data_IF_362823784869
#
_entry.id   IF_362823784869
#
_cell.length_a   1.000
_cell.length_b   1.000
_cell.length_c   1.000
_cell.angle_alpha   90.00
_cell.angle_beta   90.00
_cell.angle_gamma   90.00
#
_symmetry.space_group_name_H-M   'P 1'
#
loop_
_entity.id
_entity.type
_entity.pdbx_description
1 polymer ?
#
# COMPACT_ATOMS: atom_id res chain seq x y z
N UNK A 1 -26.33 16.23 20.56
CA UNK A 1 -27.06 15.27 20.89
C UNK A 1 -25.69 14.35 21.15
N UNK A 2 -25.59 13.77 22.55
CA UNK A 2 -24.37 13.64 23.12
C UNK A 2 -23.80 12.08 22.71
N UNK A 3 -22.50 12.51 22.45
CA UNK A 3 -21.79 10.92 21.85
C UNK A 3 -22.29 9.88 23.00
N UNK A 4 -22.26 9.91 24.23
CA UNK A 4 -22.20 9.03 25.10
C UNK A 4 -23.73 8.65 24.73
N UNK A 5 -24.83 8.39 24.62
CA UNK A 5 -26.15 7.84 24.18
C UNK A 5 -25.69 7.23 23.08
N UNK A 6 -25.06 7.10 21.90
CA UNK A 6 -25.11 5.94 20.82
C UNK A 6 -24.22 4.99 21.60
N UNK A 7 -23.34 5.16 22.57
CA UNK A 7 -22.27 3.96 23.03
C UNK A 7 -22.86 2.83 23.57
N UNK A 8 -24.04 4.00 24.60
CA UNK A 8 -24.19 2.99 25.27
C UNK A 8 -25.92 1.97 24.79
N UNK A 9 -26.31 2.34 23.11
CA UNK A 9 -27.21 1.88 22.49
C UNK A 9 -26.42 0.31 21.42
N UNK A 10 -25.14 0.50 21.17
CA UNK A 10 -24.20 -0.36 20.53
C UNK A 10 -23.53 -1.23 21.58
N UNK A 11 -23.09 -1.30 23.16
CA UNK A 11 -22.93 -1.94 24.28
C UNK A 11 -24.20 -2.62 24.54
N UNK A 12 -25.77 -2.34 24.49
CA UNK A 12 -26.73 -2.77 24.69
C UNK A 12 -27.00 -4.46 24.14
N UNK A 13 -26.71 -4.33 22.64
CA UNK A 13 -26.71 -5.28 21.43
C UNK A 13 -25.73 -6.64 21.45
N UNK A 14 -25.25 -6.29 22.33
CA UNK A 14 -23.98 -7.53 22.76
C UNK A 14 -24.31 -8.71 23.74
N UNK A 15 -25.35 -8.39 24.33
CA UNK A 15 -25.41 -9.17 25.47
C UNK A 15 -26.09 -10.57 25.50
N UNK A 16 -25.67 -11.72 24.75
CA UNK A 16 -25.76 -12.78 25.09
C UNK A 16 -24.48 -13.87 24.27
N UNK A 17 -23.87 -14.66 25.19
CA UNK A 17 -22.36 -15.41 24.33
C UNK A 17 -22.67 -16.66 23.25
N UNK A 18 -24.07 -16.60 22.79
CA UNK A 18 -24.68 -17.81 22.19
C UNK A 18 -24.46 -17.36 20.06
N UNK A 19 -24.17 -16.18 20.14
CA UNK A 19 -23.81 -16.09 18.31
C UNK A 19 -22.63 -16.00 17.79
N UNK A 20 -21.86 -15.92 18.40
CA UNK A 20 -20.48 -16.17 17.62
C UNK A 20 -20.32 -18.04 17.86
N UNK A 21 -20.74 -18.35 16.84
CA UNK A 21 -20.70 -19.30 15.95
C UNK A 21 -19.31 -19.64 15.68
N UNK A 22 -18.26 -20.14 16.72
CA UNK A 22 -16.89 -20.51 15.98
C UNK A 22 -16.68 -21.78 16.62
N UNK A 23 -16.95 -22.60 15.79
CA UNK A 23 -16.52 -23.95 16.30
C UNK A 23 -14.74 -24.40 15.81
N UNK A 24 -14.55 -24.45 16.84
CA UNK A 24 -13.01 -25.02 17.17
C UNK A 24 -13.02 -26.63 16.73
N UNK A 25 -12.97 -27.07 15.26
CA UNK A 25 -12.15 -28.48 15.26
C UNK A 25 -11.28 -29.02 15.37
N UNK A 26 -11.13 -29.55 16.82
CA UNK A 26 -10.00 -30.18 16.53
C UNK A 26 -9.82 -31.39 15.59
N UNK A 27 -8.92 -31.84 14.47
CA UNK A 27 -8.41 -32.59 14.03
C UNK A 27 -7.48 -33.53 14.21
N UNK A 28 -7.64 -34.53 14.89
CA UNK A 28 -6.84 -35.27 15.22
C UNK A 28 -5.87 -36.19 14.10
N UNK A 29 -5.14 -36.25 14.39
CA UNK A 29 -4.67 -37.55 12.70
C UNK A 29 -4.89 -38.54 12.84
N UNK A 30 -5.20 -39.28 11.38
CA UNK A 30 -5.36 -40.78 11.41
C UNK A 30 -5.13 -40.85 10.42
N UNK A 31 -4.00 -41.27 9.52
CA UNK A 31 -3.49 -41.93 8.24
C UNK A 31 -4.47 -42.89 7.45
N UNK A 32 -4.88 -43.15 6.35
CA UNK A 32 -5.45 -43.73 5.69
C UNK A 32 -5.73 -43.72 4.35
N UNK A 33 -4.77 -45.06 3.68
CA UNK A 33 -4.97 -45.02 2.24
C UNK A 33 -5.75 -45.08 1.59
N UNK A 34 -6.71 -45.08 1.11
CA UNK A 34 -6.91 -45.68 -0.34
C UNK A 34 -8.12 -45.29 -1.39
N UNK A 35 -7.27 -45.85 -2.81
CA UNK A 35 -8.55 -45.79 -3.75
C UNK A 35 -9.50 -44.69 -4.66
N UNK A 36 -8.86 -44.50 -5.52
CA UNK A 36 -10.01 -43.89 -7.08
C UNK A 36 -10.93 -44.95 -6.99
N UNK A 37 -11.61 -44.32 -8.05
CA UNK A 37 -12.34 -44.77 -8.88
C UNK A 37 -12.27 -43.96 -10.31
N UNK A 38 -11.62 -44.48 -11.36
CA UNK A 38 -12.32 -44.46 -12.83
C UNK A 38 -13.65 -44.48 -13.19
N UNK A 39 -14.51 -43.27 -13.70
CA UNK A 39 -15.52 -43.17 -14.21
C UNK A 39 -15.31 -41.91 -15.71
N UNK A 40 -15.15 -42.61 -16.90
CA UNK A 40 -15.11 -42.15 -17.83
C UNK A 40 -16.88 -41.40 -17.97
N UNK A 41 -17.27 -40.09 -18.57
CA UNK A 41 -18.04 -39.90 -19.50
C UNK A 41 -18.16 -38.55 -20.03
N UNK A 42 -17.88 -38.49 -21.23
CA UNK A 42 -17.82 -37.57 -22.17
C UNK A 42 -19.26 -36.65 -22.44
N UNK A 43 -19.27 -35.54 -22.36
CA UNK A 43 -19.31 -34.35 -22.29
C UNK A 43 -18.60 -32.93 -22.22
N UNK A 44 -19.41 -32.53 -23.89
CA UNK A 44 -18.73 -31.23 -24.38
C UNK A 44 -19.49 -30.25 -23.81
N UNK A 45 -18.42 -29.74 -22.79
CA UNK A 45 -18.93 -28.21 -22.09
C UNK A 45 -16.95 -27.85 -22.49
N UNK A 46 -17.14 -26.46 -22.69
CA UNK A 46 -15.93 -25.79 -21.92
C UNK A 46 -15.64 -25.25 -20.23
N UNK A 47 -15.27 -26.15 -19.80
CA UNK A 47 -15.22 -26.15 -18.45
C UNK A 47 -13.60 -25.17 -18.13
N UNK A 48 -13.61 -24.11 -18.39
CA UNK A 48 -12.98 -22.83 -17.81
C UNK A 48 -12.55 -23.08 -16.29
N UNK A 49 -11.50 -24.11 -15.86
CA UNK A 49 -11.40 -24.22 -14.62
C UNK A 49 -10.83 -22.83 -13.62
N UNK A 50 -11.69 -22.86 -12.61
CA UNK A 50 -11.27 -22.17 -11.49
C UNK A 50 -10.17 -22.56 -10.87
N UNK A 51 -9.17 -22.01 -10.88
CA UNK A 51 -7.93 -21.82 -9.83
C UNK A 51 -8.37 -21.44 -8.41
N UNK A 52 -7.69 -22.41 -7.38
CA UNK A 52 -8.24 -21.49 -6.04
C UNK A 52 -6.82 -20.80 -5.59
N UNK A 53 -7.27 -19.95 -4.60
CA UNK A 53 -5.67 -19.32 -4.16
C UNK A 53 -4.51 -19.98 -4.14
N UNK A 54 -4.84 -21.17 -3.13
CA UNK A 54 -3.49 -22.07 -3.18
C UNK A 54 -2.98 -22.61 -4.40
N UNK A 55 -3.93 -22.97 -5.43
CA UNK A 55 -3.11 -23.29 -6.98
C UNK A 55 -2.39 -22.57 -7.32
N UNK A 56 -3.10 -21.08 -7.46
CA UNK A 56 -2.22 -20.06 -8.02
C UNK A 56 -1.33 -19.49 -7.24
N UNK A 57 -0.65 -20.19 -5.87
CA UNK A 57 0.10 -19.74 -5.17
C UNK A 57 1.60 -20.79 -5.51
N UNK A 58 1.21 -22.11 -5.84
CA UNK A 58 1.61 -23.44 -6.56
C UNK A 58 2.23 -22.95 -7.69
N UNK A 59 1.96 -21.60 -8.53
CA UNK A 59 2.93 -21.73 -9.52
C UNK A 59 3.74 -20.37 -10.02
N UNK A 60 3.52 -19.32 -8.76
CA UNK A 60 4.34 -18.37 -8.81
C UNK A 60 5.91 -18.46 -7.77
N UNK A 61 5.91 -19.20 -6.90
CA UNK A 61 7.06 -19.55 -6.00
C UNK A 61 8.13 -20.19 -6.85
N UNK A 62 7.75 -21.07 -7.88
CA UNK A 62 8.09 -22.11 -9.03
C UNK A 62 8.59 -21.18 -10.36
N UNK A 63 8.47 -20.16 -10.76
CA UNK A 63 8.34 -19.54 -11.65
C UNK A 63 10.45 -19.61 -11.77
N UNK A 64 10.83 -19.92 -12.74
CA UNK A 64 12.44 -20.13 -13.07
C UNK A 64 13.05 -19.14 -13.26
N UNK A 65 14.32 -18.67 -12.76
CA UNK A 65 15.41 -17.71 -12.62
C UNK A 65 16.37 -18.18 -13.65
N UNK A 66 17.28 -17.45 -14.38
CA UNK A 66 18.30 -18.06 -15.21
C UNK A 66 19.61 -17.73 -14.61
N UNK A 67 19.73 -17.25 -13.50
CA UNK A 67 20.99 -17.31 -12.33
C UNK A 67 20.68 -17.97 -10.96
N UNK A 68 21.54 -18.03 -10.29
CA UNK A 68 21.55 -18.81 -9.29
C UNK A 68 23.01 -17.88 -8.59
N UNK A 69 23.40 -17.82 -7.34
CA UNK A 69 23.54 -17.35 -6.47
C UNK A 69 24.27 -15.95 -7.00
N UNK A 70 23.23 -15.01 -7.28
CA UNK A 70 23.46 -13.73 -8.21
C UNK A 70 23.22 -12.26 -6.98
N UNK A 71 23.87 -11.19 -7.13
CA UNK A 71 23.74 -10.29 -6.63
C UNK A 71 23.23 -8.72 -7.80
N UNK A 72 22.59 -8.90 -8.01
CA UNK A 72 22.01 -7.83 -9.23
C UNK A 72 21.41 -6.46 -9.17
N UNK A 73 21.79 -5.50 -9.55
CA UNK A 73 21.23 -4.33 -9.72
C UNK A 73 19.98 -3.91 -10.52
N UNK A 74 19.56 -3.16 -10.74
CA UNK A 74 18.55 -2.76 -11.21
C UNK A 74 18.32 -1.54 -10.79
N UNK A 75 17.96 -0.36 -12.16
CA UNK A 75 17.76 1.10 -12.25
C UNK A 75 16.20 0.99 -12.23
N UNK A 76 15.78 2.03 -11.24
CA UNK A 76 14.37 1.51 -10.76
C UNK A 76 13.96 3.43 -11.10
N UNK A 77 12.61 3.58 -11.81
CA UNK A 77 11.93 5.29 -11.61
C UNK A 77 10.98 4.91 -10.53
N UNK A 78 10.84 6.30 -10.09
CA UNK A 78 10.01 6.70 -9.39
C UNK A 78 9.07 7.72 -9.64
N UNK A 79 7.50 7.40 -9.96
CA UNK A 79 6.87 8.48 -10.21
C UNK A 79 5.48 8.18 -9.30
N UNK A 80 5.30 9.12 -8.60
CA UNK A 80 4.17 9.50 -7.92
C UNK A 80 4.33 8.59 -6.80
N UNK A 81 5.49 8.04 -6.21
CA UNK A 81 6.05 7.25 -5.28
C UNK A 81 5.64 5.92 -5.43
N UNK A 82 5.24 5.38 -6.99
CA UNK A 82 5.52 4.07 -6.99
C UNK A 82 7.01 3.73 -7.46
N UNK A 83 7.48 2.27 -7.13
CA UNK A 83 8.47 2.20 -7.81
C UNK A 83 8.68 1.06 -9.25
N UNK A 84 8.96 2.07 -10.55
CA UNK A 84 8.71 1.17 -11.52
C UNK A 84 10.38 0.53 -12.16
N UNK A 85 10.25 -0.58 -12.63
CA UNK A 85 11.18 -1.34 -13.10
C UNK A 85 10.89 -1.58 -14.60
N UNK A 86 12.30 -0.99 -15.49
CA UNK A 86 12.34 -1.57 -16.76
C UNK A 86 12.15 -3.28 -17.05
N UNK A 87 11.15 -3.94 -17.99
CA UNK A 87 11.00 -5.34 -17.98
C UNK A 87 11.41 -5.53 -19.36
N UNK A 88 11.96 -6.03 -19.90
CA UNK A 88 12.27 -6.53 -21.06
C UNK A 88 11.37 -7.61 -21.67
N UNK A 89 10.52 -8.20 -22.43
CA UNK A 89 10.02 -8.88 -23.18
C UNK A 89 10.25 -8.40 -24.89
N UNK A 90 11.36 -9.70 -25.22
CA UNK A 90 11.51 -10.03 -26.88
C UNK A 90 12.36 -8.74 -26.86
N UNK A 91 11.99 -7.66 -27.80
CA UNK A 91 12.82 -6.79 -28.36
C UNK A 91 11.85 -5.18 -27.47
N UNK A 92 11.11 -5.28 -26.80
CA UNK A 92 10.66 -4.03 -26.30
C UNK A 92 10.54 -4.00 -24.60
N UNK A 93 10.63 -2.85 -24.22
CA UNK A 93 10.77 -2.81 -22.78
C UNK A 93 9.32 -1.91 -22.17
N UNK A 94 8.81 -2.92 -21.57
CA UNK A 94 8.05 -2.93 -20.48
C UNK A 94 8.18 -2.16 -19.16
N UNK A 95 7.43 -1.35 -18.62
CA UNK A 95 7.17 -0.65 -17.29
C UNK A 95 6.27 -1.81 -16.50
N UNK A 96 7.21 -2.54 -14.94
CA UNK A 96 6.73 -2.45 -14.36
C UNK A 96 6.57 -2.30 -13.18
N UNK A 97 5.50 -2.02 -12.41
CA UNK A 97 5.39 -1.47 -10.35
C UNK A 97 5.95 -2.42 -9.76
N UNK A 98 6.76 -2.10 -8.33
CA UNK A 98 6.84 -3.61 -7.98
C UNK A 98 5.86 -2.73 -6.44
N UNK A 99 5.11 -3.80 -6.31
CA UNK A 99 3.82 -3.89 -5.23
C UNK A 99 3.98 -4.85 -4.57
N UNK A 100 4.36 -4.55 -3.20
CA UNK A 100 4.55 -5.44 -2.19
C UNK A 100 3.55 -5.80 -1.46
N UNK A 101 2.40 -5.28 -1.52
CA UNK A 101 1.17 -5.21 -0.98
C UNK A 101 -0.14 -6.26 -1.91
N UNK A 102 0.39 -6.89 -3.19
CA UNK A 102 -0.45 -7.30 -3.92
C UNK A 102 0.64 -8.69 -4.11
N UNK A 103 -0.07 -9.69 -3.88
CA UNK A 103 0.45 -11.27 -3.21
C UNK A 103 0.76 -12.09 -4.53
N UNK A 104 0.55 -11.72 -5.79
CA UNK A 104 1.01 -11.82 -6.96
C UNK A 104 1.18 -11.02 -8.10
N UNK A 105 2.10 -11.36 -9.76
CA UNK A 105 1.97 -10.30 -10.60
C UNK A 105 0.38 -10.03 -10.85
N UNK A 106 0.54 -8.76 -11.76
CA UNK A 106 -0.79 -8.50 -12.06
C UNK A 106 -0.36 -7.59 -13.65
N UNK A 107 -1.15 -8.14 -14.76
CA UNK A 107 -1.36 -7.16 -16.36
C UNK A 107 -2.32 -6.96 -16.55
N UNK A 108 -2.21 -5.19 -17.26
CA UNK A 108 -3.27 -4.93 -17.67
C UNK A 108 -3.62 -5.02 -18.83
N UNK A 109 -4.65 -5.34 -19.40
CA UNK A 109 -5.27 -5.73 -20.97
C UNK A 109 -4.88 -4.66 -21.47
N UNK A 110 -4.33 -3.48 -21.48
CA UNK A 110 -4.20 -2.80 -22.44
C UNK A 110 -2.60 -2.80 -22.82
N UNK A 111 -1.91 -3.35 -22.21
CA UNK A 111 -0.23 -3.15 -21.79
C UNK A 111 0.09 -3.33 -22.84
N UNK A 112 -0.35 -4.76 -23.69
CA UNK A 112 -0.40 -5.15 -25.30
C UNK A 112 1.31 -6.09 -24.80
N UNK A 113 1.25 -6.60 -23.92
CA UNK A 113 2.10 -7.48 -23.71
C UNK A 113 1.86 -9.05 -25.03
N UNK A 114 2.52 -9.32 -25.46
CA UNK A 114 2.48 -10.74 -26.77
C UNK A 114 2.62 -11.57 -25.10
N UNK A 115 2.27 -12.67 -26.34
CA UNK A 115 1.85 -14.16 -25.79
C UNK A 115 1.48 -14.59 -24.43
N UNK A 116 0.45 -13.78 -23.91
CA UNK A 116 -0.37 -14.38 -22.94
C UNK A 116 -0.98 -15.59 -23.17
N UNK A 117 -0.57 -16.20 -21.93
CA UNK A 117 -1.15 -18.27 -22.07
C UNK A 117 -2.46 -17.97 -20.80
N UNK A 118 -2.85 -18.21 -21.20
CA UNK A 118 -4.75 -18.64 -20.29
C UNK A 118 -4.28 -19.68 -19.41
N UNK A 119 -4.62 -19.66 -18.14
CA UNK A 119 -4.78 -20.89 -17.27
C UNK A 119 -5.35 -20.93 -16.70
N UNK A 120 -6.63 -20.54 -16.44
CA UNK A 120 -7.71 -20.13 -15.55
C UNK A 120 -8.40 -18.94 -15.01
N UNK A 121 -9.46 -19.24 -14.36
CA UNK A 121 -9.85 -17.83 -13.35
C UNK A 121 -10.02 -18.57 -11.99
N UNK A 122 -9.86 -17.41 -11.34
CA UNK A 122 -10.12 -16.94 -9.65
C UNK A 122 -10.95 -15.92 -9.34
N UNK A 123 -11.28 -16.66 -8.36
CA UNK A 123 -11.94 -15.50 -7.46
C UNK A 123 -11.13 -14.16 -6.83
N UNK A 124 -11.05 -13.16 -7.04
CA UNK A 124 -9.71 -11.79 -6.12
C UNK A 124 -10.57 -11.26 -5.73
N UNK A 125 -9.38 -10.73 -4.95
CA UNK A 125 -10.05 -9.40 -3.84
C UNK A 125 -9.06 -8.14 -3.79
N UNK A 126 -10.01 -7.01 -3.65
CA UNK A 126 -8.77 -5.90 -4.14
C UNK A 126 -8.32 -5.56 -2.56
N UNK A 127 -7.68 -4.19 -2.71
CA UNK A 127 -7.64 -3.49 -1.45
C UNK A 127 -9.12 -3.00 -0.80
N UNK A 128 -10.07 -2.63 -1.51
CA UNK A 128 -10.89 -2.23 -0.64
C UNK A 128 -12.14 -2.99 -0.87
N UNK A 129 -11.48 -4.43 -0.11
CA UNK A 129 -12.47 -5.33 -0.03
C UNK A 129 -13.12 -5.71 -1.47
N UNK A 130 -13.47 -5.19 -2.49
CA UNK A 130 -14.37 -5.91 -3.47
C UNK A 130 -13.78 -6.90 -3.99
N UNK A 131 -14.81 -7.97 -4.89
CA UNK A 131 -14.32 -9.11 -5.19
C UNK A 131 -14.86 -9.32 -6.62
N UNK A 132 -13.85 -9.51 -7.19
CA UNK A 132 -14.33 -9.97 -9.17
C UNK A 132 -13.45 -11.43 -9.44
N UNK A 133 -13.80 -12.22 -10.52
CA UNK A 133 -13.69 -13.42 -11.31
C UNK A 133 -12.63 -12.54 -12.29
N UNK A 134 -11.02 -12.84 -11.98
CA UNK A 134 -9.99 -12.73 -12.82
C UNK A 134 -9.55 -13.56 -13.59
N UNK A 135 -9.32 -13.22 -14.90
CA UNK A 135 -8.66 -14.61 -15.53
C UNK A 135 -6.95 -14.43 -15.10
N UNK A 136 -6.70 -15.78 -15.02
CA UNK A 136 -4.94 -16.43 -14.54
C UNK A 136 -4.29 -16.10 -15.92
N UNK A 137 -3.04 -16.07 -16.00
CA UNK A 137 -2.29 -16.16 -17.03
C UNK A 137 -0.78 -16.41 -16.74
N UNK A 138 -0.24 -16.71 -17.53
CA UNK A 138 1.45 -16.65 -17.78
C UNK A 138 2.03 -16.15 -18.59
N UNK A 139 3.06 -15.21 -17.86
CA UNK A 139 3.80 -14.45 -19.05
C UNK A 139 4.86 -14.87 -20.10
N UNK A 140 5.31 -14.84 -21.26
CA UNK A 140 5.92 -15.20 -21.86
C UNK A 140 7.53 -14.51 -20.63
N UNK A 141 8.65 -15.72 -20.97
CA UNK A 141 9.76 -15.81 -20.20
C UNK A 141 10.10 -13.63 -20.68
N UNK A 142 10.48 -13.29 -19.76
CA UNK A 142 11.12 -11.33 -19.46
C UNK A 142 12.48 -11.74 -18.67
N UNK A 143 13.02 -10.63 -18.97
CA UNK A 143 14.49 -10.31 -18.57
C UNK A 143 14.50 -8.62 -17.88
N UNK A 144 15.04 -8.86 -16.45
CA UNK A 144 15.24 -7.64 -16.23
C UNK A 144 16.34 -6.82 -15.82
N UNK A 145 16.76 -5.93 -16.78
CA UNK A 145 17.67 -5.56 -17.20
C UNK A 145 18.64 -4.78 -15.92
N UNK A 146 19.84 -5.85 -15.81
CA UNK A 146 20.29 -5.34 -14.27
C UNK A 146 22.01 -5.03 -14.76
N UNK A 147 22.99 -4.46 -14.13
CA UNK A 147 23.96 -4.23 -13.69
C UNK A 147 24.92 -4.97 -14.52
N UNK A 148 24.94 -6.23 -13.91
CA UNK A 148 26.24 -7.39 -14.13
C UNK A 148 25.76 -8.18 -15.34
N UNK A 149 24.59 -8.80 -15.24
CA UNK A 149 24.11 -10.00 -16.07
C UNK A 149 22.49 -9.26 -16.63
N UNK A 150 21.59 -10.61 -17.31
CA UNK A 150 20.13 -10.19 -17.43
C UNK A 150 19.33 -11.29 -16.80
N UNK A 151 18.64 -11.20 -15.45
CA UNK A 151 18.32 -11.82 -14.97
C UNK A 151 17.00 -11.94 -15.82
N UNK A 152 16.51 -13.51 -16.24
CA UNK A 152 15.85 -13.68 -17.05
C UNK A 152 14.27 -14.64 -16.05
N UNK A 153 13.29 -14.43 -16.10
CA UNK A 153 12.53 -14.85 -15.24
C UNK A 153 11.64 -15.96 -16.09
N UNK A 154 11.67 -16.71 -15.92
CA UNK A 154 10.49 -17.96 -16.96
C UNK A 154 9.38 -18.43 -15.96
N UNK A 155 8.06 -18.66 -16.49
CA UNK A 155 7.13 -18.84 -16.21
C UNK A 155 6.26 -18.62 -14.91
N UNK A 156 6.29 -17.33 -15.33
CA UNK A 156 5.40 -16.15 -14.02
C UNK A 156 3.89 -16.33 -14.76
N UNK A 157 3.34 -16.34 -13.32
CA UNK A 157 1.68 -16.32 -13.43
C UNK A 157 1.82 -15.14 -12.83
N UNK A 158 0.46 -14.19 -13.48
CA UNK A 158 -0.12 -13.15 -13.28
C UNK A 158 -1.85 -13.08 -13.24
N UNK A 159 -2.55 -12.42 -12.72
CA UNK A 159 -3.51 -11.77 -12.73
C UNK A 159 -3.90 -11.13 -14.50
N UNK A 160 -4.65 -11.25 -15.16
CA UNK A 160 -4.57 -10.51 -16.29
C UNK A 160 -5.87 -9.26 -15.55
N UNK A 161 -6.03 -7.99 -15.56
CA UNK A 161 -7.17 -7.32 -14.99
C UNK A 161 -7.08 -6.11 -15.83
N UNK A 162 -8.47 -5.69 -16.23
CA UNK A 162 -9.06 -4.92 -16.70
C UNK A 162 -8.40 -3.47 -16.51
N UNK A 163 -8.51 -2.92 -17.71
CA UNK A 163 -8.09 -1.48 -17.76
C UNK A 163 -8.37 -0.44 -16.80
N UNK A 164 -8.17 0.38 -16.04
CA UNK A 164 -7.99 0.96 -15.41
C UNK A 164 -7.21 2.63 -15.33
N UNK A 165 -7.65 3.24 -15.33
CA UNK A 165 -7.08 5.05 -15.14
C UNK A 165 -5.57 4.96 -14.77
N UNK A 166 -5.59 4.15 -13.72
CA UNK A 166 -4.39 3.84 -13.03
C UNK A 166 -2.98 3.18 -14.06
N UNK A 167 -3.45 2.27 -14.88
CA UNK A 167 -2.53 1.62 -15.30
C UNK A 167 -1.97 2.50 -16.75
N UNK A 168 -2.31 3.36 -16.60
CA UNK A 168 -1.19 3.92 -18.04
C UNK A 168 -0.08 4.52 -17.61
N UNK A 169 0.37 4.64 -16.15
CA UNK A 169 1.56 4.50 -16.14
C UNK A 169 3.02 3.27 -15.67
N UNK A 170 1.98 2.20 -15.42
CA UNK A 170 2.58 0.83 -15.85
C UNK A 170 1.80 -0.15 -16.48
N UNK A 171 2.81 -1.15 -17.44
CA UNK A 171 2.13 -1.78 -17.89
C UNK A 171 1.73 -3.18 -16.77
N UNK A 172 2.36 -3.64 -15.59
CA UNK A 172 2.50 -4.49 -15.14
C UNK A 172 2.70 -4.53 -13.58
N UNK A 173 2.16 -5.07 -12.51
CA UNK A 173 2.80 -5.54 -11.30
C UNK A 173 4.01 -6.61 -11.17
N UNK A 174 4.94 -6.48 -10.58
CA UNK A 174 5.10 -7.85 -10.02
C UNK A 174 5.21 -7.85 -8.53
N UNK A 175 4.64 -8.44 -7.64
CA UNK A 175 3.73 -8.72 -6.45
C UNK A 175 5.28 -9.01 -5.10
N UNK A 176 4.55 -9.45 -4.19
CA UNK A 176 5.37 -9.70 -3.36
C UNK A 176 5.61 -11.52 -3.15
N UNK A 177 5.39 -12.00 -4.68
CA UNK A 177 5.75 -13.56 -4.99
C UNK A 177 7.01 -13.40 -4.95
N UNK A 178 7.86 -12.50 -5.65
CA UNK A 178 9.06 -12.34 -6.19
C UNK A 178 10.17 -12.22 -5.01
N UNK A 179 9.40 -12.11 -3.46
CA UNK A 179 10.62 -12.06 -2.65
C UNK A 179 9.71 -14.04 -1.78
N UNK A 180 8.41 -14.46 -2.18
CA UNK A 180 8.34 -15.67 -1.80
C UNK A 180 9.12 -16.47 -1.99
N UNK A 181 9.53 -16.49 -3.41
CA UNK A 181 10.51 -17.35 -4.21
C UNK A 181 12.13 -17.45 -3.51
N UNK A 182 12.33 -16.31 -2.79
CA UNK A 182 13.53 -16.64 -1.91
C UNK A 182 14.39 -15.35 -2.22
N UNK A 183 14.22 -14.38 -2.87
CA UNK A 183 14.80 -13.24 -3.16
C UNK A 183 14.73 -12.03 -2.13
N UNK A 184 16.07 -11.68 -1.28
CA UNK A 184 16.53 -10.46 -1.29
C UNK A 184 16.12 -9.56 -1.96
N UNK A 185 16.13 -7.94 -1.08
CA UNK A 185 16.18 -7.20 -1.59
C UNK A 185 16.19 -6.00 -1.10
N UNK A 186 17.22 -5.23 -1.96
CA UNK A 186 17.40 -3.97 -0.89
C UNK A 186 17.10 -2.53 -2.11
N UNK A 187 15.85 -1.84 -1.43
CA UNK A 187 15.56 -0.95 -2.35
C UNK A 187 16.24 0.68 -2.04
N UNK A 188 16.61 1.52 -2.74
CA UNK A 188 17.14 2.50 -2.87
C UNK A 188 16.03 3.78 -3.42
N UNK A 189 15.67 4.40 -3.00
CA UNK A 189 14.80 5.11 -3.96
C UNK A 189 15.21 6.06 -4.34
N UNK A 190 16.23 6.64 -3.40
CA UNK A 190 16.95 8.25 -3.49
C UNK A 190 17.85 7.63 -4.63
N UNK A 191 18.54 6.96 -4.75
CA UNK A 191 19.52 6.50 -5.30
C UNK A 191 18.83 5.71 -6.93
N UNK A 192 17.66 5.49 -6.78
CA UNK A 192 17.01 4.98 -8.05
C UNK A 192 17.30 3.75 -8.42
N UNK A 193 17.68 2.84 -6.89
CA UNK A 193 18.48 1.06 -7.38
C UNK A 193 17.67 0.51 -6.63
N UNK A 194 17.34 -0.75 -7.20
CA UNK A 194 16.61 -1.96 -6.63
C UNK A 194 18.02 -3.12 -6.93
N UNK A 195 18.47 -3.67 -5.64
CA UNK A 195 19.37 -4.84 -5.51
C UNK A 195 18.32 -5.96 -5.19
N UNK A 196 19.04 -6.92 -5.70
CA UNK A 196 18.04 -8.39 -5.91
C UNK A 196 19.04 -9.29 -5.85
N UNK A 197 18.91 -10.67 -4.80
CA UNK A 197 19.65 -11.70 -4.77
C UNK A 197 19.06 -12.59 -3.99
N UNK A 198 19.76 -14.00 -4.26
CA UNK A 198 18.95 -15.13 -3.52
C UNK A 198 20.33 -15.55 -2.60
N UNK A 199 21.34 -14.64 -2.25
CA UNK A 199 22.12 -14.69 -0.89
C UNK A 199 21.36 -14.29 0.18
N UNK A 200 21.02 -15.49 0.64
CA UNK A 200 20.55 -15.30 2.57
C UNK A 200 21.71 -14.05 3.64
N UNK A 201 22.46 -13.90 3.18
CA UNK A 201 23.10 -13.07 4.29
C UNK A 201 24.02 -12.00 3.78
N UNK A 202 23.42 -11.62 2.41
CA UNK A 202 24.60 -11.07 1.84
C UNK A 202 24.44 -9.15 2.35
N UNK A 203 23.04 -8.98 3.00
CA UNK A 203 22.48 -7.45 3.76
C UNK A 203 23.00 -7.56 5.30
N UNK A 204 23.27 -8.69 6.00
CA UNK A 204 23.10 -9.24 7.15
C UNK A 204 23.82 -7.84 8.02
N UNK A 205 24.56 -7.37 7.65
CA UNK A 205 25.71 -6.05 8.51
C UNK A 205 24.77 -4.95 8.17
N UNK A 206 24.47 -4.83 7.08
CA UNK A 206 22.64 -3.67 7.18
C UNK A 206 21.54 -3.91 8.14
N UNK A 207 21.16 -5.16 7.41
CA UNK A 207 20.26 -5.60 8.73
C UNK A 207 20.77 -5.44 10.52
N UNK A 208 21.75 -5.37 10.94
CA UNK A 208 22.05 -5.38 12.25
C UNK A 208 22.42 -3.76 12.85
N UNK A 209 22.72 -2.98 11.45
CA UNK A 209 22.85 -1.48 11.73
C UNK A 209 21.37 -0.88 11.46
N UNK A 210 20.00 -1.46 10.60
CA UNK A 210 19.20 -0.76 10.47
C UNK A 210 17.90 -1.04 11.86
N UNK A 211 16.83 -0.93 12.16
CA UNK A 211 15.54 -1.14 12.79
C UNK A 211 14.78 -1.95 12.08
N UNK A 212 15.05 -2.97 12.86
CA UNK A 212 14.43 -4.78 11.92
C UNK A 212 12.86 -4.99 12.65
N UNK A 213 12.00 -5.25 11.54
CA UNK A 213 10.79 -6.42 12.03
C UNK A 213 10.60 -7.14 11.77
N UNK A 214 9.77 -8.16 12.17
CA UNK A 214 9.66 -9.11 11.48
C UNK A 214 8.11 -9.35 10.93
N UNK A 215 8.01 -9.61 9.89
CA UNK A 215 6.75 -9.51 9.21
C UNK A 215 5.95 -10.77 9.25
N UNK A 216 4.56 -11.16 8.85
CA UNK A 216 4.10 -12.37 8.91
C UNK A 216 3.45 -11.97 7.63
N UNK A 217 3.15 -13.46 7.26
CA UNK A 217 2.41 -13.50 5.86
C UNK A 217 0.72 -13.70 6.41
N UNK A 218 0.06 -13.07 5.50
CA UNK A 218 -1.35 -12.98 5.80
C UNK A 218 -1.96 -13.03 3.89
N UNK A 219 -2.39 -13.83 3.52
CA UNK A 219 -2.55 -14.04 1.98
C UNK A 219 -1.55 -13.64 0.83
N UNK A 220 -0.60 -14.23 2.00
CA UNK A 220 0.92 -14.51 0.88
C UNK A 220 1.73 -12.56 0.99
N UNK A 221 1.20 -11.82 1.37
CA UNK A 221 1.95 -10.20 1.61
C UNK A 221 2.04 -10.30 3.15
N UNK A 222 3.25 -9.52 3.03
CA UNK A 222 4.02 -9.02 4.56
C UNK A 222 2.86 -7.86 5.61
N UNK A 223 2.53 -8.45 6.67
CA UNK A 223 1.95 -7.86 7.87
C UNK A 223 3.17 -7.58 8.71
N UNK A 224 3.39 -6.28 9.29
CA UNK A 224 4.40 -5.39 10.10
C UNK A 224 3.71 -5.55 11.41
N UNK A 225 4.06 -5.02 12.76
CA UNK A 225 3.51 -4.45 13.87
C UNK A 225 4.22 -3.05 14.00
N UNK A 226 3.93 -2.34 14.06
CA UNK A 226 3.66 -0.59 14.23
C UNK A 226 3.07 -0.07 15.55
N UNK A 227 3.48 1.23 15.82
CA UNK A 227 2.44 1.74 16.78
C UNK A 227 2.51 2.92 17.09
N UNK A 228 1.29 3.17 16.61
CA UNK A 228 0.80 4.70 16.04
C UNK A 228 0.54 5.29 17.48
N UNK A 229 -0.02 4.55 18.25
CA UNK A 229 -0.51 5.43 19.48
C UNK A 229 1.16 4.80 20.37
N UNK A 230 1.07 5.32 22.44
CA UNK A 230 1.41 4.76 23.24
C UNK A 230 0.57 3.48 23.41
N UNK A 231 1.44 2.38 23.52
CA UNK A 231 0.65 1.17 23.93
C UNK A 231 -0.10 0.60 23.21
N UNK A 232 -0.21 1.29 22.33
CA UNK A 232 -1.43 0.52 21.16
C UNK A 232 -0.24 0.23 19.92
N UNK A 233 -0.36 -1.12 19.24
CA UNK A 233 0.43 -1.45 18.19
C UNK A 233 -0.57 -1.83 17.28
N UNK A 234 -0.78 -1.68 15.71
CA UNK A 234 -0.88 -1.89 14.58
C UNK A 234 -0.20 -3.12 14.01
N UNK A 235 -1.20 -3.78 13.28
CA UNK A 235 -1.10 -4.60 12.22
C UNK A 235 -1.08 -4.02 10.86
N UNK A 236 0.05 -3.75 9.82
CA UNK A 236 0.09 -2.90 8.63
C UNK A 236 0.70 -3.67 7.58
N UNK A 237 -0.40 -3.68 6.63
CA UNK A 237 0.88 -4.14 5.57
C UNK A 237 1.87 -3.37 4.93
N UNK A 238 2.59 -4.14 4.91
CA UNK A 238 4.02 -3.23 3.85
C UNK A 238 3.88 -3.46 2.59
N UNK A 239 3.48 -2.08 2.18
CA UNK A 239 2.67 -1.84 0.73
C UNK A 239 3.46 -1.13 -0.16
N UNK A 240 4.14 -1.46 -0.67
CA UNK A 240 5.15 -0.28 -2.41
C UNK A 240 4.32 0.13 -2.73
N UNK A 241 3.33 -0.05 -3.59
CA UNK A 241 2.06 -0.06 -4.33
C UNK A 241 0.89 0.98 -3.89
N UNK A 242 1.31 1.62 -2.38
CA UNK A 242 0.59 2.23 -1.97
C UNK A 242 1.39 3.55 -2.11
N UNK A 243 1.17 4.68 -2.22
CA UNK A 243 1.98 6.08 -2.56
C UNK A 243 1.66 7.28 -1.37
N UNK A 244 1.77 6.32 -0.34
CA UNK A 244 1.61 6.86 1.00
C UNK A 244 2.10 6.62 2.20
N UNK A 245 2.49 7.42 3.04
CA UNK A 245 3.75 6.66 4.17
C UNK A 245 3.03 5.51 5.10
N UNK A 246 1.68 6.48 5.87
CA UNK A 246 1.03 5.57 6.34
C UNK A 246 -0.61 5.49 6.54
N UNK A 247 -1.56 4.68 6.35
CA UNK A 247 -2.85 4.96 6.44
C UNK A 247 -2.87 3.56 7.54
N UNK A 248 -3.97 4.02 8.53
CA UNK A 248 -4.89 3.42 9.36
C UNK A 248 -6.03 2.92 8.90
N UNK A 249 -6.45 1.43 9.05
CA UNK A 249 -7.48 0.53 8.99
C UNK A 249 -8.60 1.72 9.98
N UNK A 250 -9.90 1.65 9.53
CA UNK A 250 -10.82 2.47 10.19
C UNK A 250 -11.28 1.64 11.43
N UNK A 251 -10.89 0.55 11.03
CA UNK A 251 -11.53 -0.45 12.09
C UNK A 251 -10.22 -0.29 13.26
N UNK A 252 -9.47 -0.59 12.83
CA UNK A 252 -8.18 -0.27 14.41
C UNK A 252 -8.29 0.61 14.81
N UNK A 253 -8.53 2.21 14.09
CA UNK A 253 -8.31 3.29 15.06
C UNK A 253 -9.69 3.13 15.49
N UNK A 254 -10.68 2.62 15.45
CA UNK A 254 -11.83 2.43 16.01
C UNK A 254 -11.65 1.54 18.02
N UNK A 255 -11.10 0.55 17.13
CA UNK A 255 -10.57 -0.06 18.14
C UNK A 255 -9.62 0.57 19.24
N UNK A 256 -8.66 1.28 18.98
CA UNK A 256 -7.52 2.07 19.46
C UNK A 256 -8.39 3.33 20.57
N UNK A 257 -9.05 3.80 19.90
CA UNK A 257 -9.81 4.81 20.42
C UNK A 257 -10.70 4.33 21.68
N UNK A 258 -11.39 3.07 21.63
CA UNK A 258 -12.36 2.70 22.75
C UNK A 258 -11.61 1.83 23.20
N UNK A 259 -10.34 1.49 23.36
CA UNK A 259 -9.19 0.91 24.29
C UNK A 259 -8.57 2.07 25.30
N UNK A 260 -8.08 3.26 24.65
CA UNK A 260 -8.00 4.55 25.08
C UNK A 260 -9.02 5.31 25.78
N UNK A 261 -10.03 5.30 25.38
CA UNK A 261 -11.17 6.04 26.15
C UNK A 261 -11.35 4.91 27.78
N UNK A 262 -11.07 3.57 27.33
CA UNK A 262 -11.73 2.74 28.42
C UNK A 262 -10.71 2.83 29.51
N UNK A 263 -8.85 3.34 29.34
CA UNK A 263 -8.21 3.87 30.27
C UNK A 263 -7.70 5.24 30.39
N UNK A 264 -8.41 6.12 30.22
CA UNK A 264 -8.63 7.29 30.48
C UNK A 264 -9.22 7.60 31.96
N UNK A 265 -10.34 6.86 32.56
CA UNK A 265 -10.25 6.66 34.17
C UNK A 265 -9.02 5.96 34.97
N UNK A 266 -7.72 5.81 33.98
CA UNK A 266 -6.94 4.81 34.98
C UNK A 266 -5.72 6.52 35.06
N UNK A 267 -5.82 7.22 34.52
CA UNK A 267 -4.70 8.18 33.62
C UNK A 267 -3.74 7.30 32.86
N UNK A 268 -3.66 6.35 32.38
CA UNK A 268 -3.38 5.52 30.95
C UNK A 268 -3.67 5.77 29.69
N UNK A 269 -4.64 7.19 29.24
CA UNK A 269 -4.88 7.10 28.21
C UNK A 269 -3.71 7.68 27.19
N UNK A 270 -4.00 7.33 25.91
CA UNK A 270 -2.82 7.97 24.71
C UNK A 270 -3.13 9.07 24.11
N UNK A 271 -4.31 9.43 24.59
CA UNK A 271 -4.66 10.80 24.07
C UNK A 271 -5.27 10.34 22.52
N UNK A 272 -5.70 9.55 22.13
CA UNK A 272 -5.80 8.91 20.58
C UNK A 272 -7.09 10.37 20.31
N UNK A 273 -7.73 10.99 20.97
CA UNK A 273 -8.31 12.02 20.45
C UNK A 273 -7.97 13.25 19.91
N UNK A 274 -7.08 13.43 20.64
CA UNK A 274 -6.17 14.80 20.67
C UNK A 274 -5.73 14.85 19.67
N UNK A 275 -5.38 13.28 18.35
CA UNK A 275 -4.65 13.52 17.17
C UNK A 275 -5.47 13.41 16.25
N UNK A 276 -6.50 13.74 16.33
CA UNK A 276 -7.84 13.67 15.32
C UNK A 276 -8.05 14.80 15.52
N UNK A 277 -7.06 15.58 13.68
CA UNK A 277 -7.92 17.23 13.08
C UNK A 277 -8.78 17.16 12.75
N UNK A 278 -9.81 15.92 12.10
CA UNK A 278 -10.94 16.45 11.36
C UNK A 278 -11.30 15.03 10.89
N UNK A 279 -12.68 15.05 10.17
CA UNK A 279 -13.33 13.97 10.03
C UNK A 279 -14.26 14.59 8.85
N UNK A 280 -14.61 13.73 7.64
CA UNK A 280 -14.93 13.90 6.60
C UNK A 280 -16.15 12.40 5.74
N UNK A 281 -16.83 12.57 5.58
CA UNK A 281 -17.39 11.46 4.87
C UNK A 281 -17.21 11.63 3.23
N UNK A 282 -16.93 10.36 2.52
CA UNK A 282 -16.88 10.80 0.80
C UNK A 282 -15.75 9.34 0.48
N UNK A 283 -15.44 9.11 -0.52
CA UNK A 283 -15.06 8.54 -1.20
C UNK A 283 -13.22 8.75 -0.97
N UNK A 284 -12.39 7.71 -0.64
CA UNK A 284 -10.86 8.07 -0.77
C UNK A 284 -10.14 7.62 -1.65
N UNK A 285 -10.66 6.02 -1.67
CA UNK A 285 -9.09 5.49 -2.83
C UNK A 285 -9.95 4.65 -3.79
N UNK A 286 -9.50 4.29 -4.96
CA UNK A 286 -9.71 3.71 -6.35
C UNK A 286 -9.15 2.00 -6.30
N UNK A 287 -9.68 1.02 -5.40
CA UNK A 287 -9.03 0.05 -5.77
C UNK A 287 -8.95 -0.60 -7.47
N UNK A 288 -8.15 -2.09 -7.11
CA UNK A 288 -8.43 -3.16 -8.64
C UNK A 288 -9.75 -3.05 -8.98
N UNK A 289 -10.85 -3.26 -8.23
CA UNK A 289 -12.39 -3.63 -9.23
C UNK A 289 -13.21 -2.31 -8.76
N UNK A 290 -12.71 -1.13 -7.97
CA UNK A 290 -13.70 0.19 -7.85
C UNK A 290 -13.63 1.09 -6.76
N UNK A 291 -14.31 1.85 -6.53
CA UNK A 291 -14.10 3.07 -5.61
C UNK A 291 -14.54 2.54 -4.23
N UNK A 292 -13.63 2.94 -2.96
CA UNK A 292 -13.94 2.62 -1.94
C UNK A 292 -15.49 2.90 -2.03
N UNK A 293 -15.93 1.98 -1.01
CA UNK A 293 -17.31 2.64 -0.36
C UNK A 293 -16.87 4.20 0.59
N UNK A 294 -18.28 4.71 0.02
CA UNK A 294 -18.68 6.32 0.95
C UNK A 294 -18.49 5.79 2.77
N UNK A 295 -17.60 6.44 3.18
CA UNK A 295 -17.44 6.33 4.57
C UNK A 295 -17.03 7.34 5.36
N UNK A 296 -17.03 7.64 6.41
CA UNK A 296 -16.33 8.51 7.64
C UNK A 296 -14.98 8.15 7.74
N UNK A 297 -14.04 9.27 7.09
CA UNK A 297 -12.49 8.98 7.36
C UNK A 297 -12.13 10.08 8.34
N UNK A 298 -10.98 9.78 9.03
CA UNK A 298 -10.90 10.29 10.01
C UNK A 298 -9.21 10.85 9.64
N UNK A 299 -9.23 12.13 9.98
CA UNK A 299 -7.57 13.02 9.33
C UNK A 299 -6.76 12.92 10.92
N UNK A 300 -5.92 12.75 10.93
CA UNK A 300 -5.04 12.36 12.18
C UNK A 300 -3.29 12.98 11.83
N UNK A 301 -2.86 13.59 12.87
CA UNK A 301 -1.78 14.18 13.48
C UNK A 301 -1.47 13.38 14.18
N UNK A 302 -0.42 12.22 14.05
CA UNK A 302 0.01 10.97 14.75
C UNK A 302 1.57 12.47 15.58
N UNK A 303 1.69 11.91 16.51
CA UNK A 303 2.92 11.99 17.25
C UNK A 303 4.00 11.56 16.69
N UNK A 304 3.56 9.98 16.79
CA UNK A 304 4.74 9.51 16.46
C UNK A 304 4.38 8.56 15.55
N UNK A 305 4.74 7.64 14.92
CA UNK A 305 4.71 6.37 14.16
C UNK A 305 6.31 5.36 14.69
N UNK A 306 5.87 4.61 15.19
CA UNK A 306 7.36 3.72 15.88
C UNK A 306 7.46 2.99 15.27
N UNK A 307 8.72 2.15 14.32
CA UNK A 307 9.09 1.38 14.03
C UNK A 307 10.21 0.65 14.89
N UNK A 308 9.56 -0.16 15.20
CA UNK A 308 10.60 -0.95 16.44
C UNK A 308 11.07 0.24 17.18
N UNK A 309 12.70 0.13 17.34
CA UNK A 309 12.94 1.45 18.67
C UNK A 309 13.35 2.92 18.02
N UNK A 310 12.84 2.78 16.28
CA UNK A 310 12.73 3.99 15.49
C UNK A 310 11.13 4.44 15.46
N UNK A 311 11.44 5.52 15.61
CA UNK A 311 10.29 6.81 15.78
C UNK A 311 10.39 7.72 13.90
N UNK A 312 9.21 8.07 13.62
CA UNK A 312 8.71 8.79 12.80
C UNK A 312 7.68 9.86 13.66
N UNK A 313 8.13 11.21 13.62
CA UNK A 313 7.30 12.20 13.88
C UNK A 313 6.51 12.91 13.34
N UNK A 314 5.46 13.57 13.78
CA UNK A 314 5.11 14.94 12.69
C UNK A 314 4.22 14.39 11.90
N UNK A 315 3.64 12.68 12.12
CA UNK A 315 2.95 12.41 10.71
C UNK A 315 1.71 12.62 10.62
N UNK A 316 1.16 12.89 9.39
CA UNK A 316 -0.26 13.41 9.09
C UNK A 316 -0.45 12.14 8.30
N UNK A 317 -1.76 11.45 8.54
CA UNK A 317 -2.51 10.49 8.04
C UNK A 317 -3.65 10.37 8.02
N UNK A 318 -4.04 9.62 7.65
CA UNK A 318 -5.81 9.19 6.90
C UNK A 318 -6.46 7.61 7.69
N UNK A 319 -7.64 7.56 8.17
CA UNK A 319 -7.98 6.36 7.87
C UNK A 319 -8.48 5.75 6.67
N UNK A 320 -8.91 4.65 6.19
CA UNK A 320 -9.28 3.63 5.22
C UNK A 320 -10.05 2.82 5.49
N UNK A 321 -10.84 1.94 4.76
CA UNK A 321 -12.09 1.02 5.20
C UNK A 321 -10.67 -0.25 4.78
N UNK A 322 -9.98 -0.33 3.89
CA UNK A 322 -8.95 -1.00 4.08
C UNK A 322 -7.62 -1.73 5.34
N UNK A 323 -6.77 -2.74 4.89
CA UNK A 323 -5.88 -3.04 5.79
C UNK A 323 -5.53 -1.47 6.29
N UNK A 324 -4.34 -0.96 7.54
CA UNK A 324 -3.49 -0.67 7.85
C UNK A 324 -2.25 -0.92 6.64
N UNK A 325 -1.73 0.35 6.18
CA UNK A 325 -0.76 -0.08 5.08
C UNK A 325 0.46 0.82 5.26
N UNK A 326 2.10 0.12 5.46
CA UNK A 326 3.30 1.50 5.35
C UNK A 326 3.67 1.26 3.77
N UNK A 327 3.30 2.66 3.50
CA UNK A 327 3.07 2.81 1.65
C UNK A 327 5.10 2.78 1.49
N UNK A 328 4.81 3.35 0.25
CA UNK A 328 6.03 3.58 -0.55
C UNK A 328 7.32 4.95 -0.37
N UNK A 329 6.44 5.80 0.15
CA UNK A 329 6.76 6.87 1.03
C UNK A 329 7.58 7.06 2.56
N UNK A 330 7.99 5.88 2.96
CA UNK A 330 8.83 5.59 3.80
C UNK A 330 9.97 5.50 3.23
N UNK A 331 10.36 5.06 1.81
CA UNK A 331 11.62 4.84 1.01
C UNK A 331 12.49 6.43 1.12
N UNK A 332 11.42 7.43 1.47
CA UNK A 332 12.11 9.13 1.40
C UNK A 332 13.11 9.38 2.78
N UNK A 333 12.57 8.08 3.56
CA UNK A 333 13.40 8.86 4.98
C UNK A 333 14.28 7.85 5.29
N UNK A 334 14.54 6.98 4.07
CA UNK A 334 15.83 5.56 4.11
C UNK A 334 15.56 4.44 2.92
N UNK A 335 16.05 3.61 3.54
CA UNK A 335 16.52 2.62 2.37
C UNK A 335 15.47 1.04 3.17
N UNK A 336 14.97 0.26 2.55
CA UNK A 336 14.71 -0.76 2.92
C UNK A 336 15.19 -2.07 2.42
N UNK A 337 15.34 -3.36 3.33
CA UNK A 337 15.78 -4.52 3.08
C UNK A 337 14.42 -5.39 3.39
N UNK A 338 14.26 -6.22 2.41
CA UNK A 338 13.38 -7.59 2.76
C UNK A 338 14.05 -8.34 2.86
N UNK A 339 14.15 -9.43 3.52
CA UNK A 339 14.58 -10.89 3.90
C UNK A 339 13.37 -11.72 3.69
N UNK A 340 13.32 -12.56 3.05
CA UNK A 340 12.24 -13.59 3.00
C UNK A 340 13.05 -14.79 3.79
N UNK A 341 13.81 -15.36 3.96
CA UNK A 341 14.13 -16.08 4.49
C UNK A 341 13.89 -16.32 6.06
N UNK A 342 14.43 -15.00 6.41
CA UNK A 342 14.29 -14.63 8.14
C UNK A 342 12.74 -14.38 8.19
N UNK A 343 12.32 -13.32 7.67
CA UNK A 343 10.58 -12.60 7.38
C UNK A 343 10.56 -11.70 8.06
N UNK A 344 12.57 -10.91 7.69
CA UNK A 344 12.24 -9.66 7.98
C UNK A 344 12.35 -8.23 7.17
N UNK A 345 11.98 -7.14 7.71
CA UNK A 345 11.96 -6.21 6.86
C UNK A 345 13.20 -5.27 7.62
N UNK A 346 13.67 -4.28 7.25
CA UNK A 346 14.59 -3.54 7.87
C UNK A 346 14.67 -2.08 7.16
N UNK A 347 14.42 -1.37 8.21
CA UNK A 347 14.16 0.14 7.51
C UNK A 347 15.80 0.83 8.03
N UNK A 348 16.51 1.18 7.02
CA UNK A 348 17.64 2.14 7.41
C UNK A 348 17.62 3.83 7.02
N UNK A 349 17.68 4.35 8.19
CA UNK A 349 16.83 5.87 7.57
C UNK A 349 18.73 6.54 6.80
N UNK A 350 18.62 7.59 6.13
CA UNK A 350 19.42 8.17 5.73
C UNK A 350 20.13 8.97 6.48
N UNK A 351 22.07 8.68 6.52
CA UNK A 351 22.24 9.80 7.58
C UNK A 351 21.89 11.04 7.43
N UNK A 352 21.59 12.24 8.13
CA UNK A 352 21.23 13.27 8.44
C UNK A 352 22.54 13.96 7.50
N UNK A 353 21.94 14.41 6.51
CA UNK A 353 23.24 15.55 6.22
C UNK A 353 22.53 16.86 7.16
N UNK A 354 23.73 17.15 8.23
CA UNK A 354 23.41 18.45 8.86
C UNK A 354 22.82 19.71 7.93
N UNK A 355 22.17 20.45 8.07
CA UNK A 355 21.84 21.75 7.36
C UNK A 355 22.81 22.54 7.72
N UNK A 356 23.33 22.72 6.58
CA UNK A 356 24.92 24.01 6.53
C UNK A 356 23.76 24.79 6.77
N UNK A 357 23.66 26.12 8.21
CA UNK A 357 23.41 26.84 8.45
C UNK A 357 22.43 27.89 7.44
N UNK A 358 21.60 27.99 7.68
CA UNK A 358 20.62 28.76 7.52
C UNK A 358 18.77 28.51 7.25
N UNK A 359 18.50 27.27 7.75
CA UNK A 359 16.79 27.27 7.70
C UNK A 359 16.52 26.35 8.94
N UNK A 360 15.46 27.03 9.61
CA UNK A 360 14.70 26.00 10.67
C UNK A 360 13.91 25.17 10.29
N UNK A 361 14.41 23.84 10.53
CA UNK A 361 13.37 22.81 10.92
C UNK A 361 13.90 21.34 10.48
N UNK A 362 14.31 20.60 10.69
CA UNK A 362 14.59 19.79 10.39
C UNK A 362 15.95 18.60 11.52
N UNK A 363 14.98 17.66 12.01
CA UNK A 363 15.31 16.73 13.04
C UNK A 363 16.53 16.23 13.38
N UNK A 364 16.91 16.50 14.24
CA UNK A 364 18.36 15.71 15.11
C UNK A 364 18.04 14.30 15.30
N UNK A 365 19.03 13.91 14.58
CA UNK A 365 19.40 12.49 15.00
C UNK A 365 20.35 12.14 15.86
N UNK A 366 20.06 12.25 17.22
CA UNK A 366 21.59 11.72 17.95
C UNK A 366 22.51 10.68 17.75
N UNK A 367 23.27 11.08 18.12
CA UNK A 367 25.02 10.62 17.88
C UNK A 367 24.89 9.14 18.83
N UNK A 368 25.24 8.13 18.97
CA UNK A 368 26.01 6.98 19.62
C UNK A 368 27.09 7.88 20.55
N UNK A 369 27.02 8.29 21.56
CA UNK A 369 28.18 8.64 22.73
C UNK A 369 29.10 7.93 22.86
N UNK A 370 30.42 7.55 22.40
CA UNK A 370 31.58 6.95 22.32
C UNK A 370 31.58 6.47 24.38
N UNK A 371 31.16 7.13 25.07
CA UNK A 371 31.25 6.45 26.30
C UNK A 371 29.72 5.73 26.99
N UNK A 372 29.77 4.47 26.88
CA UNK A 372 28.87 3.37 27.13
C UNK A 372 27.91 3.15 28.37
N UNK A 373 27.43 4.54 28.45
CA UNK A 373 25.79 4.69 29.53
C UNK A 373 24.56 4.96 28.32
N UNK A 374 23.82 3.60 28.45
CA UNK A 374 22.45 3.32 27.82
C UNK A 374 21.62 4.69 28.41
N UNK A 375 21.94 5.69 27.97
CA UNK A 375 20.70 6.73 28.02
C UNK A 375 19.69 6.56 26.56
N UNK A 376 18.34 5.91 26.98
CA UNK A 376 17.52 5.20 25.75
C UNK A 376 16.79 6.79 24.89
N UNK A 377 18.10 7.20 23.72
CA UNK A 377 17.92 8.14 22.91
C UNK A 377 17.20 7.39 21.80
N UNK A 378 15.65 7.41 21.78
CA UNK A 378 14.99 6.99 20.46
C UNK A 378 15.68 7.32 19.22
N UNK A 379 16.06 6.91 18.30
CA UNK A 379 16.42 7.47 17.18
C UNK A 379 14.95 8.08 16.31
N UNK A 380 14.93 9.24 15.48
CA UNK A 380 13.71 9.61 14.71
C UNK A 380 14.13 10.45 13.76
N UNK A 381 13.01 10.26 13.07
CA UNK A 381 12.80 11.13 11.77
C UNK A 381 11.73 12.39 11.85
N UNK A 382 11.80 13.37 11.50
CA UNK A 382 10.60 14.04 11.38
C UNK A 382 9.84 14.13 9.98
N UNK A 383 8.69 13.70 9.72
CA UNK A 383 7.97 13.47 8.36
C UNK A 383 7.64 14.91 8.21
N UNK A 384 7.21 15.78 8.83
CA UNK A 384 6.48 17.03 8.21
C UNK A 384 5.56 17.02 7.17
N UNK A 385 4.97 15.92 7.00
CA UNK A 385 4.16 15.73 5.73
C UNK A 385 3.13 16.23 5.82
N UNK A 386 2.18 17.51 5.06
CA UNK A 386 0.98 18.23 5.16
C UNK A 386 0.01 17.61 5.03
N UNK A 387 -1.11 18.16 5.82
CA UNK A 387 -2.12 17.44 5.82
C UNK A 387 -2.91 16.87 4.51
N UNK A 388 -3.42 15.71 4.67
CA UNK A 388 -4.34 15.42 3.38
C UNK A 388 -5.70 16.09 3.24
N UNK A 389 -6.03 16.57 2.30
CA UNK A 389 -7.42 17.97 2.14
C UNK A 389 -8.28 17.29 0.89
N UNK A 390 -7.68 17.14 0.45
CA UNK A 390 -8.93 16.78 -1.06
C UNK A 390 -8.55 15.54 -1.49
N UNK A 391 -9.72 14.86 -1.78
CA UNK A 391 -9.87 13.45 -2.65
C UNK A 391 -10.60 13.30 -4.27
N UNK A 392 -9.33 13.02 -4.87
CA UNK A 392 -10.44 13.20 -6.13
C UNK A 392 -10.62 11.47 -7.13
N UNK A 393 -12.02 11.43 -7.44
CA UNK A 393 -11.99 10.25 -7.93
C UNK A 393 -12.79 10.06 -9.03
N UNK A 394 -12.68 8.86 -10.04
CA UNK A 394 -13.73 8.58 -10.91
C UNK A 394 -15.14 8.30 -10.87
N UNK A 395 -16.23 9.52 -11.80
CA UNK A 395 -17.71 9.10 -11.81
C UNK A 395 -18.02 9.46 -12.97
N UNK A 396 -18.37 8.29 -13.57
CA UNK A 396 -19.49 8.24 -14.58
C UNK A 396 -18.28 8.84 -15.54
N UNK A 397 -16.92 7.99 -15.67
CA UNK A 397 -15.77 8.67 -16.35
C UNK A 397 -15.09 9.96 -16.53
N UNK A 398 -15.73 10.85 -14.99
CA UNK A 398 -15.31 12.39 -15.01
C UNK A 398 -14.41 12.40 -13.87
N UNK A 399 -13.92 13.65 -13.66
CA UNK A 399 -13.05 13.30 -12.19
C UNK A 399 -13.69 14.43 -11.04
N UNK A 400 -14.02 14.13 -10.16
CA UNK A 400 -15.16 14.46 -9.27
C UNK A 400 -14.31 14.57 -7.66
N UNK A 401 -14.74 15.82 -6.96
CA UNK A 401 -14.60 15.75 -5.55
C UNK A 401 -15.08 14.86 -4.77
N UNK A 402 -14.17 13.22 -4.46
CA UNK A 402 -14.84 12.00 -3.73
C UNK A 402 -14.77 12.62 -1.91
N UNK A 403 -13.72 13.28 -1.47
CA UNK A 403 -13.45 13.68 0.04
C UNK A 403 -12.94 14.90 0.04
N UNK A 404 -13.58 15.59 0.85
CA UNK A 404 -12.58 17.03 1.07
C UNK A 404 -12.98 17.62 2.16
N UNK A 405 -11.91 18.00 3.10
CA UNK A 405 -11.97 18.21 4.07
C UNK A 405 -12.33 19.54 4.73
N UNK A 406 -13.17 19.90 5.45
CA UNK A 406 -13.96 21.37 5.67
C UNK A 406 -12.67 22.70 6.37
N UNK A 407 -11.50 21.81 6.95
CA UNK A 407 -10.51 22.53 7.38
C UNK A 407 -9.42 22.80 6.35
N UNK A 408 -9.53 22.14 4.95
CA UNK A 408 -8.15 22.49 4.29
C UNK A 408 -8.75 23.73 3.33
N UNK A 409 -7.26 23.83 2.60
CA UNK A 409 -7.34 25.35 1.84
C UNK A 409 -8.35 24.80 0.53
N UNK A 410 -8.85 24.12 -0.35
CA UNK A 410 -9.49 23.98 -1.61
C UNK A 410 -10.83 24.14 -0.60
N UNK A 411 -11.41 23.81 0.28
CA UNK A 411 -12.73 23.95 0.91
C UNK A 411 -12.81 25.48 1.10
N UNK A 412 -12.11 25.88 1.84
CA UNK A 412 -11.97 27.35 2.09
C UNK A 412 -12.13 28.36 0.87
N UNK A 413 -11.57 27.65 -0.08
CA UNK A 413 -11.20 28.27 -1.59
C UNK A 413 -12.95 28.22 -2.10
N UNK A 414 -13.93 27.03 -1.63
CA UNK A 414 -15.07 26.86 -2.47
C UNK A 414 -15.49 25.62 -3.00
N UNK A 415 -14.22 24.45 -3.17
CA UNK A 415 -14.59 23.47 -3.60
C UNK A 415 -15.44 22.76 -2.30
N UNK A 416 -16.30 21.66 -3.22
CA UNK A 416 -17.18 21.21 -2.39
C UNK A 416 -17.20 19.85 -2.69
N UNK A 417 -17.61 18.68 -1.93
CA UNK A 417 -17.37 17.34 -2.66
C UNK A 417 -18.76 16.83 -3.43
N UNK A 418 -18.88 16.36 -4.43
CA UNK A 418 -19.72 16.29 -5.45
C UNK A 418 -19.80 17.13 -6.97
N UNK A 419 -18.24 17.92 -6.25
CA UNK A 419 -17.59 18.80 -7.52
C UNK A 419 -17.34 18.38 -8.42
N UNK A 420 -17.58 18.52 -10.24
CA UNK A 420 -17.20 18.05 -11.20
C UNK A 420 -16.14 18.94 -12.00
N UNK A 421 -14.62 18.56 -11.90
CA UNK A 421 -13.56 19.07 -12.29
C UNK A 421 -13.92 19.30 -14.09
N UNK A 422 -13.94 20.43 -14.54
CA UNK A 422 -13.82 21.05 -15.50
C UNK A 422 -12.91 21.78 -16.65
N UNK A 423 -12.10 21.89 -15.74
CA UNK A 423 -10.46 22.63 -16.03
C UNK A 423 -9.63 22.71 -14.88
N UNK A 424 -8.46 22.82 -15.53
CA UNK A 424 -7.03 22.95 -14.49
C UNK A 424 -6.50 23.92 -15.13
N UNK A 425 -6.27 25.40 -14.32
CA UNK A 425 -5.19 26.25 -15.51
C UNK A 425 -6.33 26.58 -16.69
N UNK A 426 -5.56 26.09 -17.38
CA UNK A 426 -5.92 26.31 -19.05
C UNK A 426 -6.42 25.21 -19.42
N UNK A 427 -6.35 23.88 -18.91
CA UNK A 427 -6.04 22.63 -19.48
C UNK A 427 -7.69 22.24 -19.34
N UNK A 428 -8.69 21.46 -20.19
CA UNK A 428 -9.50 21.06 -19.85
C UNK A 428 -9.86 19.60 -19.60
N UNK A 429 -10.27 19.36 -18.65
CA UNK A 429 -10.82 17.95 -17.98
C UNK A 429 -12.24 17.54 -18.75
N UNK A 430 -11.67 16.60 -19.73
CA UNK A 430 -12.78 15.75 -20.28
C UNK A 430 -13.37 14.79 -19.53
N UNK A 431 -12.18 14.04 -18.78
CA UNK A 431 -12.33 12.35 -18.22
C UNK A 431 -11.40 12.71 -17.18
N UNK A 432 -11.33 11.53 -16.57
CA UNK A 432 -10.32 11.07 -15.16
C UNK A 432 -8.98 10.85 -15.61
N UNK A 433 -8.91 10.03 -16.87
CA UNK A 433 -7.74 10.14 -17.52
C UNK A 433 -6.92 11.08 -17.51
N UNK A 434 -7.63 12.62 -18.04
CA UNK A 434 -7.04 13.77 -18.46
C UNK A 434 -6.53 14.42 -17.20
N UNK A 435 -7.43 14.25 -16.12
CA UNK A 435 -7.43 14.58 -14.66
C UNK A 435 -5.59 13.84 -14.13
N UNK A 436 -5.59 12.55 -14.16
CA UNK A 436 -4.61 11.91 -13.42
C UNK A 436 -2.89 12.24 -14.70
N UNK A 437 -3.38 13.08 -15.75
CA UNK A 437 -2.57 13.12 -16.70
C UNK A 437 -1.51 14.93 -16.08
N UNK A 438 -2.70 15.27 -15.10
CA UNK A 438 -2.32 16.82 -15.01
C UNK A 438 -1.18 17.04 -14.12
N UNK A 439 -0.72 16.17 -13.33
CA UNK A 439 0.53 16.31 -12.90
C UNK A 439 0.59 17.61 -11.74
N UNK A 440 0.39 17.83 -10.70
CA UNK A 440 0.27 18.69 -9.71
C UNK A 440 1.76 18.69 -8.75
N UNK A 441 2.22 19.94 -8.94
CA UNK A 441 3.43 20.55 -8.19
C UNK A 441 3.32 21.22 -7.11
N UNK A 442 3.87 20.81 -6.09
CA UNK A 442 4.26 21.13 -4.51
C UNK A 442 4.24 22.58 -4.38
N UNK A 443 3.23 23.32 -3.80
CA UNK A 443 3.00 24.75 -3.57
C UNK A 443 2.70 25.53 -4.55
N UNK A 444 2.52 24.31 -5.87
CA UNK A 444 1.88 25.63 -6.77
C UNK A 444 0.49 25.84 -6.50
N UNK A 445 -0.20 26.65 -7.03
CA UNK A 445 -1.52 27.54 -7.08
C UNK A 445 -2.39 27.00 -8.06
N UNK A 446 -3.27 26.31 -8.26
CA UNK A 446 -4.05 26.24 -9.24
C UNK A 446 -5.23 26.60 -9.50
N UNK A 447 -5.58 27.21 -10.70
CA UNK A 447 -7.67 27.81 -11.40
C UNK A 447 -8.04 26.38 -11.84
N UNK A 448 -9.36 25.72 -10.64
CA UNK A 448 -10.17 24.96 -11.31
C UNK A 448 -11.38 25.68 -11.65
N UNK A 449 -12.17 25.43 -12.82
CA UNK A 449 -13.44 25.53 -13.32
C UNK A 449 -14.10 24.42 -12.89
N UNK A 450 -14.82 24.53 -11.63
CA UNK A 450 -16.26 23.45 -11.28
C UNK A 450 -17.27 23.39 -11.93
N UNK A 451 -18.18 22.37 -11.73
CA UNK A 451 -19.56 22.35 -11.82
C UNK A 451 -20.03 21.72 -10.38
N UNK A 452 -21.10 22.12 -9.84
CA UNK A 452 -21.53 21.94 -8.18
C UNK A 452 -22.88 20.89 -8.75
N UNK A 453 -23.34 20.06 -7.83
CA UNK A 453 -24.22 18.95 -8.39
C UNK A 453 -25.40 20.01 -8.58
N UNK A 454 -25.98 21.03 -8.56
CA UNK A 454 -26.82 22.07 -9.14
C UNK A 454 -26.78 22.20 -10.50
N UNK A 455 -25.52 22.07 -11.10
CA UNK A 455 -24.70 22.54 -12.18
C UNK A 455 -24.32 23.55 -12.75
N UNK A 456 -24.41 24.34 -11.34
CA UNK A 456 -23.97 25.67 -11.47
C UNK A 456 -22.37 25.76 -11.64
N UNK A 457 -21.64 26.21 -12.81
CA UNK A 457 -20.24 26.34 -12.79
C UNK A 457 -20.04 27.60 -11.86
N UNK A 458 -18.66 27.15 -11.58
CA UNK A 458 -17.82 27.82 -10.41
C UNK A 458 -16.17 28.00 -10.60
N UNK A 459 -15.24 29.34 -10.21
CA UNK A 459 -14.15 28.43 -10.55
C UNK A 459 -13.32 29.20 -9.12
N UNK A 460 -12.62 28.43 -8.58
CA UNK A 460 -12.00 28.30 -7.82
C UNK A 460 -10.43 28.28 -7.58
N UNK A 461 -9.60 28.91 -6.59
CA UNK A 461 -8.03 29.15 -6.47
C UNK A 461 -7.43 28.38 -5.89
N UNK A 462 -6.64 27.39 -5.47
CA UNK A 462 -6.35 27.24 -4.23
C UNK A 462 -4.97 26.18 -4.26
N UNK A 463 -4.18 25.61 -3.33
CA UNK A 463 -2.83 25.07 -3.49
C UNK A 463 -3.60 23.20 -2.94
N UNK A 464 -3.15 22.32 -3.85
CA UNK A 464 -3.49 20.94 -3.77
C UNK A 464 -2.73 20.47 -2.98
N UNK A 465 -1.33 20.24 -3.33
CA UNK A 465 -0.36 19.48 -2.80
C UNK A 465 0.65 20.76 -2.13
N UNK A 466 0.77 20.53 -1.00
CA UNK A 466 1.62 21.68 -0.08
C UNK A 466 2.93 20.74 0.46
#
# INVERSE_FOLDING_TARGET
MNIRSKYKAFLAHFSSPEELGIGFLRVGLLAGFLSLPLWGGLGWGSEWGFLSAQQLHRYNPNFGLSAENFCDTISIDVEDDLILMPVRIDNKVYRFCLDTGSSQGMVYANSNIPDLVPLGNIISRDANNHVDTVQVIQLPPFTLPTNSSQLTVSGYVASLMPRHSISDKYDAIIGFDLFNRGICAKIDKQRGLLILTDEKKLFRAEEKAGYTLRYKLKWFVPYLYVSPFVRHTDEALFDTGAPLFYTMSRESFDQHLASDLANLHKNLGAGIERQVEGRAEGHLTLGGFGLEKKDEVVFLHLDRLKWGDFAFTDLHTITTQGASKIGAKLLDFGTVIINPFRKHITFQPFPNEVPSSGEEGLGVVARPSPSGELEGGSSSVRVGNKQFSVAFVPYKGQAVVGLIWEGSPPYKAGMRQGDVILQIDQRPINSFADFQRFGFIKGERHRFRLRDQQGVEKKVECIIKE
#
